data_IF_583053587079
#
_entry.id   IF_583053587079
#
_cell.length_a   1.000
_cell.length_b   1.000
_cell.length_c   1.000
_cell.angle_alpha   90.00
_cell.angle_beta   90.00
_cell.angle_gamma   90.00
#
_symmetry.space_group_name_H-M   'P 1'
#
loop_
_entity.id
_entity.type
_entity.pdbx_description
1 polymer ?
#
# COMPACT_ATOMS: atom_id res chain seq x y z
N UNK A 1 -18.26 6.35 -1.50
CA UNK A 1 -17.03 7.12 -0.73
C UNK A 1 -16.69 7.17 0.47
N UNK A 2 -17.28 7.57 1.45
CA UNK A 2 -17.09 8.24 2.71
C UNK A 2 -16.36 7.22 3.67
N UNK A 3 -17.04 6.00 3.58
CA UNK A 3 -16.31 4.81 4.74
C UNK A 3 -14.77 4.40 4.32
N UNK A 4 -14.53 4.52 2.90
CA UNK A 4 -12.99 4.51 2.31
C UNK A 4 -12.42 5.66 2.96
N UNK A 5 -13.00 6.64 2.80
CA UNK A 5 -12.06 7.72 3.15
C UNK A 5 -11.78 8.34 4.98
N UNK A 6 -12.99 7.54 5.20
CA UNK A 6 -12.71 7.54 7.08
C UNK A 6 -11.39 6.57 7.42
N UNK A 7 -11.86 5.64 6.77
CA UNK A 7 -10.39 4.40 6.73
C UNK A 7 -9.26 4.88 6.99
N UNK A 8 -9.20 5.70 5.44
CA UNK A 8 -7.92 6.29 5.19
C UNK A 8 -7.24 7.07 6.15
N UNK A 9 -8.24 8.02 6.91
CA UNK A 9 -8.06 9.46 7.79
C UNK A 9 -7.59 8.38 9.38
N UNK A 10 -8.44 7.14 9.34
CA UNK A 10 -7.96 6.28 10.74
C UNK A 10 -6.47 5.48 10.71
N UNK A 11 -6.31 5.13 9.18
CA UNK A 11 -4.68 4.70 8.76
C UNK A 11 -3.93 5.70 9.18
N UNK A 12 -4.33 6.99 8.06
CA UNK A 12 -2.77 7.85 8.46
C UNK A 12 -2.69 8.60 9.83
N UNK A 13 -3.77 8.68 10.80
CA UNK A 13 -3.58 9.09 12.46
C UNK A 13 -2.82 8.51 12.93
N UNK A 14 -3.00 6.72 12.82
CA UNK A 14 -2.75 5.71 13.38
C UNK A 14 -1.20 5.41 13.36
N UNK A 15 -1.05 5.68 12.03
CA UNK A 15 0.59 5.88 11.57
C UNK A 15 1.39 7.33 11.20
N UNK A 16 0.67 8.33 11.93
CA UNK A 16 1.31 9.38 12.03
C UNK A 16 2.82 9.68 12.20
N UNK A 17 3.32 9.22 13.55
CA UNK A 17 4.10 9.56 14.40
C UNK A 17 5.10 7.99 14.39
N UNK A 18 5.04 7.48 13.21
CA UNK A 18 5.94 6.05 12.94
C UNK A 18 7.78 6.86 13.15
N UNK A 19 7.96 6.04 13.83
CA UNK A 19 9.46 6.30 14.48
C UNK A 19 10.44 5.88 13.07
N UNK A 20 11.66 6.50 12.84
CA UNK A 20 12.54 5.69 11.58
C UNK A 20 13.01 4.60 12.34
N UNK A 21 13.17 3.76 10.87
CA UNK A 21 13.35 2.23 11.05
C UNK A 21 15.15 2.02 11.53
N UNK A 22 15.56 1.30 12.69
CA UNK A 22 16.41 1.15 12.86
C UNK A 22 17.25 -0.26 12.47
N UNK A 23 18.17 -0.74 12.40
CA UNK A 23 18.57 -1.66 12.07
C UNK A 23 20.07 -2.33 13.26
N UNK A 24 20.08 -3.53 13.26
CA UNK A 24 20.56 -4.51 14.53
C UNK A 24 22.10 -4.22 13.72
N UNK A 25 22.90 -3.53 14.58
CA UNK A 25 24.21 -3.14 14.91
C UNK A 25 25.08 -4.72 15.63
N UNK A 26 26.29 -4.84 15.71
CA UNK A 26 26.62 -6.13 16.02
C UNK A 26 26.68 -5.34 17.60
N UNK A 27 27.14 -4.38 17.84
CA UNK A 27 27.23 -4.32 19.37
C UNK A 27 27.12 -2.93 19.64
N UNK A 28 26.05 -2.96 20.31
CA UNK A 28 25.31 -1.06 20.66
C UNK A 28 24.92 -0.10 19.78
N UNK A 29 25.33 0.00 18.84
CA UNK A 29 25.01 1.23 17.89
C UNK A 29 23.87 0.69 16.96
N UNK A 30 23.10 1.96 17.47
CA UNK A 30 21.53 1.44 16.33
C UNK A 30 21.65 2.34 15.41
N UNK A 31 21.67 1.47 14.22
CA UNK A 31 21.91 1.89 12.65
C UNK A 31 20.73 2.72 12.16
N UNK A 32 20.31 3.84 11.96
CA UNK A 32 19.44 4.09 11.66
C UNK A 32 19.36 3.97 9.75
N UNK A 33 18.23 3.49 9.56
CA UNK A 33 17.99 3.15 7.78
C UNK A 33 17.85 4.30 7.36
N UNK A 34 18.41 4.83 6.01
CA UNK A 34 18.00 6.00 5.24
C UNK A 34 17.81 5.31 3.92
N UNK A 35 17.27 5.76 2.86
CA UNK A 35 17.02 5.30 1.57
C UNK A 35 17.61 6.57 0.54
N UNK A 36 18.25 6.15 0.05
CA UNK A 36 18.86 7.11 -1.22
C UNK A 36 17.66 7.69 -2.83
N UNK A 37 17.14 9.28 -2.38
CA UNK A 37 16.23 9.44 -3.59
C UNK A 37 16.65 10.76 -4.46
N UNK A 38 16.82 10.80 -5.70
CA UNK A 38 16.74 11.83 -6.49
C UNK A 38 16.09 12.77 -6.46
N UNK A 39 15.75 13.92 -6.14
CA UNK A 39 15.15 15.17 -5.81
C UNK A 39 15.64 15.50 -7.11
N UNK A 40 14.30 16.08 -7.82
CA UNK A 40 14.03 16.40 -9.48
C UNK A 40 13.65 17.84 -9.23
N UNK A 41 13.15 18.62 -8.32
CA UNK A 41 12.86 19.94 -7.93
C UNK A 41 14.62 20.65 -7.07
N UNK A 42 15.59 19.95 -6.86
CA UNK A 42 16.74 20.48 -6.09
C UNK A 42 17.88 19.97 -7.15
N UNK A 43 17.77 18.86 -8.12
CA UNK A 43 18.38 18.53 -9.17
C UNK A 43 19.70 17.30 -8.14
N UNK A 44 19.65 17.28 -6.90
CA UNK A 44 20.46 16.41 -6.02
C UNK A 44 19.97 15.11 -5.34
N UNK A 45 20.84 14.30 -4.93
CA UNK A 45 20.36 13.03 -3.99
C UNK A 45 20.24 13.55 -2.93
N UNK A 46 19.25 12.86 -2.00
CA UNK A 46 18.78 13.43 -0.57
C UNK A 46 18.75 11.65 0.43
N UNK A 47 18.89 11.63 1.33
CA UNK A 47 18.89 10.84 1.99
C UNK A 47 17.61 11.27 2.73
N UNK A 48 16.41 9.98 2.87
CA UNK A 48 14.94 10.37 3.43
C UNK A 48 14.94 9.22 4.71
N UNK A 49 14.70 9.30 5.64
CA UNK A 49 14.58 8.53 6.58
C UNK A 49 13.56 7.08 6.34
N UNK A 50 14.16 5.82 6.61
CA UNK A 50 13.10 4.62 6.22
C UNK A 50 12.44 4.92 7.69
N UNK A 51 10.80 4.69 7.50
CA UNK A 51 9.79 4.66 9.19
C UNK A 51 9.75 3.08 9.34
N UNK A 52 9.57 2.84 10.16
CA UNK A 52 9.07 1.54 10.85
C UNK A 52 8.05 1.68 9.95
N UNK A 53 7.62 -0.10 9.74
CA UNK A 53 6.20 -0.66 9.08
C UNK A 53 5.25 -0.06 9.75
N UNK A 54 4.07 -0.27 9.45
CA UNK A 54 2.58 0.46 9.20
C UNK A 54 2.11 -0.63 10.37
N UNK A 55 1.45 -0.25 11.44
CA UNK A 55 0.47 -0.78 12.30
C UNK A 55 -0.50 -0.48 11.58
N UNK A 56 -0.97 -1.77 11.91
CA UNK A 56 -3.00 -2.22 11.57
C UNK A 56 -3.76 -2.81 12.26
N UNK A 57 -2.95 -2.67 14.24
CA UNK A 57 -3.60 -3.04 15.09
C UNK A 57 -4.70 -2.37 15.03
N UNK A 58 -5.11 -1.31 15.17
CA UNK A 58 -6.76 -0.92 15.06
C UNK A 58 -7.50 -1.46 14.19
N UNK A 59 -7.10 -2.01 13.34
CA UNK A 59 -8.37 -3.35 12.48
C UNK A 59 -8.67 -4.07 13.09
N UNK A 60 -8.07 -4.88 14.23
CA UNK A 60 -8.46 -5.92 15.13
C UNK A 60 -10.38 -5.09 15.93
N UNK A 61 -10.12 -4.21 16.44
CA UNK A 61 -11.16 -3.37 16.73
C UNK A 61 -12.36 -3.35 15.93
N UNK A 62 -12.37 -2.88 14.97
CA UNK A 62 -12.99 -2.51 13.32
C UNK A 62 -13.70 -3.88 13.44
N UNK A 63 -13.00 -5.17 13.41
CA UNK A 63 -13.16 -6.41 12.38
C UNK A 63 -13.69 -6.45 13.69
N UNK A 64 -13.65 -7.20 15.01
CA UNK A 64 -14.48 -7.49 15.95
C UNK A 64 -15.57 -6.70 16.36
N UNK A 65 -15.62 -5.80 16.21
CA UNK A 65 -17.32 -5.12 16.04
C UNK A 65 -18.13 -5.10 14.95
N UNK A 66 -17.51 -5.70 13.88
CA UNK A 66 -18.44 -6.12 12.84
C UNK A 66 -18.74 -7.49 13.10
N UNK A 67 -18.06 -8.36 13.59
CA UNK A 67 -18.65 -9.73 13.74
C UNK A 67 -18.95 -9.47 14.55
N UNK A 68 -19.39 -8.66 15.94
CA UNK A 68 -20.79 -8.60 16.35
C UNK A 68 -21.89 -8.40 15.83
N UNK A 69 -21.95 -7.10 14.95
CA UNK A 69 -23.17 -6.58 13.92
C UNK A 69 -23.39 -7.78 13.75
N UNK A 70 -22.95 -8.31 12.77
CA UNK A 70 -22.73 -9.70 12.20
C UNK A 70 -23.99 -10.49 12.86
N UNK A 71 -23.63 -10.80 13.77
CA UNK A 71 -23.65 -12.01 15.21
C UNK A 71 -25.21 -11.57 15.29
N UNK A 72 -25.65 -10.51 15.60
CA UNK A 72 -27.13 -9.79 15.88
C UNK A 72 -27.57 -9.48 14.76
N UNK A 73 -27.62 -9.52 13.85
CA UNK A 73 -27.81 -9.70 12.22
C UNK A 73 -28.07 -8.02 12.27
N UNK A 74 -27.57 -7.57 12.26
CA UNK A 74 -27.24 -6.20 12.19
C UNK A 74 -26.80 -5.97 10.49
N UNK A 75 -26.07 -6.78 10.18
CA UNK A 75 -25.58 -6.63 9.06
C UNK A 75 -26.33 -6.74 7.86
N UNK A 76 -27.65 -6.05 7.58
CA UNK A 76 -28.32 -5.41 6.28
C UNK A 76 -27.66 -4.85 5.39
N UNK A 77 -26.61 -5.26 5.04
CA UNK A 77 -26.46 -4.36 3.22
C UNK A 77 -26.03 -5.53 2.64
N UNK A 78 -26.99 -6.04 1.48
CA UNK A 78 -26.32 -5.96 0.13
C UNK A 78 -25.55 -5.17 -0.34
N UNK A 79 -24.51 -5.09 -0.05
CA UNK A 79 -23.66 -3.88 -0.57
C UNK A 79 -23.28 -5.05 -2.27
N UNK A 80 -24.33 -4.55 -2.74
CA UNK A 80 -24.38 -5.16 -5.02
C UNK A 80 -23.26 -3.90 -5.01
N UNK A 81 -21.85 -4.39 -4.60
CA UNK A 81 -20.74 -3.74 -4.92
C UNK A 81 -20.48 -3.68 -6.73
N UNK A 82 -21.00 -2.90 -7.82
CA UNK A 82 -20.86 -3.21 -9.13
C UNK A 82 -19.43 -3.12 -9.38
N UNK A 83 -18.72 -4.00 -9.88
CA UNK A 83 -17.42 -3.84 -9.64
C UNK A 83 -17.07 -2.86 -10.83
N UNK A 84 -16.39 -2.04 -10.66
CA UNK A 84 -16.06 -0.40 -11.48
C UNK A 84 -15.62 -1.16 -13.05
N UNK A 85 -16.47 -0.85 -13.90
CA UNK A 85 -16.29 -1.21 -15.35
C UNK A 85 -14.92 -1.31 -15.73
N UNK A 86 -13.84 -2.27 -15.46
CA UNK A 86 -12.68 -2.10 -15.72
C UNK A 86 -12.43 -1.76 -17.47
N UNK A 87 -11.93 -0.56 -17.46
CA UNK A 87 -11.95 -0.17 -19.11
C UNK A 87 -11.09 -1.06 -19.70
N UNK A 88 -10.24 -1.97 -19.89
CA UNK A 88 -9.51 -2.69 -20.43
C UNK A 88 -10.40 -3.45 -21.17
N UNK A 89 -10.42 -3.00 -22.34
CA UNK A 89 -11.58 -3.36 -23.53
C UNK A 89 -11.41 -4.32 -24.08
N UNK A 90 -10.16 -5.00 -23.67
CA UNK A 90 -9.49 -6.45 -24.18
C UNK A 90 -9.14 -7.65 -23.14
N UNK A 91 -9.64 -8.64 -23.61
CA UNK A 91 -9.44 -9.68 -23.01
C UNK A 91 -7.39 -9.59 -22.91
N UNK A 92 -7.02 -9.95 -21.51
CA UNK A 92 -5.86 -10.52 -21.09
C UNK A 92 -5.14 -11.06 -22.33
N UNK A 93 -3.85 -10.31 -22.95
CA UNK A 93 -3.01 -11.25 -23.88
C UNK A 93 -2.10 -12.24 -22.84
N UNK A 94 -2.07 -13.25 -23.16
CA UNK A 94 -1.48 -14.43 -23.08
C UNK A 94 -0.02 -13.70 -22.77
N UNK A 95 0.43 -14.61 -21.34
CA UNK A 95 2.00 -14.15 -20.88
C UNK A 95 3.10 -14.34 -22.03
N UNK A 96 3.22 -15.36 -23.35
CA UNK A 96 3.68 -15.73 -24.04
C UNK A 96 4.07 -14.26 -25.31
N UNK A 97 2.45 -14.04 -25.54
CA UNK A 97 2.10 -12.75 -26.73
C UNK A 97 3.08 -11.68 -25.87
N UNK A 98 2.76 -11.42 -24.40
CA UNK A 98 3.40 -9.84 -24.40
C UNK A 98 5.03 -10.27 -24.11
N UNK A 99 5.49 -11.62 -24.32
CA UNK A 99 6.81 -11.52 -24.15
C UNK A 99 7.30 -11.40 -25.59
N UNK A 100 6.87 -11.99 -26.33
CA UNK A 100 7.27 -11.94 -27.81
C UNK A 100 6.87 -10.35 -28.24
N UNK A 101 6.21 -9.79 -28.07
CA UNK A 101 6.21 -8.16 -28.23
C UNK A 101 7.33 -7.15 -27.60
N UNK A 102 7.74 -7.37 -26.46
CA UNK A 102 8.79 -7.16 -25.42
C UNK A 102 9.83 -7.56 -26.18
N UNK A 103 9.81 -8.89 -26.62
CA UNK A 103 11.15 -9.15 -27.53
C UNK A 103 11.69 -8.03 -28.90
N UNK A 104 10.64 -7.85 -29.57
CA UNK A 104 10.11 -6.86 -30.54
C UNK A 104 10.37 -5.83 -30.81
N UNK A 105 10.22 -5.22 -29.58
CA UNK A 105 10.80 -3.76 -29.32
C UNK A 105 12.19 -3.57 -29.10
N UNK A 106 12.59 -4.41 -27.85
CA UNK A 106 14.20 -4.79 -27.77
C UNK A 106 14.91 -4.65 -29.04
N UNK A 107 14.57 -5.12 -29.87
CA UNK A 107 15.62 -5.18 -31.59
C UNK A 107 15.59 -3.41 -32.00
N UNK A 108 15.04 -2.66 -31.46
CA UNK A 108 15.16 -1.23 -32.22
C UNK A 108 15.94 -0.45 -31.44
N UNK A 109 16.99 -1.02 -31.13
CA UNK A 109 17.77 0.07 -30.05
C UNK A 109 19.23 0.18 -30.66
#
# INVERSE_FOLDING_TARGET
MIAGTELAALDHNHNANRKQATGQGEEEEVIFRYRIGWSKVFKKYTAKPVLQNKDYSYLKDITAKVLVRVDKGECGLENTVVPPQTLAPAEKPSREEVIEKRKLFARFK
#
